data_IF_961184484720
#
_entry.id   IF_961184484720
#
_cell.length_a   1.000
_cell.length_b   1.000
_cell.length_c   1.000
_cell.angle_alpha   90.00
_cell.angle_beta   90.00
_cell.angle_gamma   90.00
#
_symmetry.space_group_name_H-M   'P 1'
#
loop_
_entity.id
_entity.type
_entity.pdbx_description
1 polymer ?
#
# COMPACT_ATOMS: atom_id res chain seq x y z
N UNK A 1 -18.89 5.51 -12.79
CA UNK A 1 -18.88 5.43 -11.49
C UNK A 1 -19.37 5.08 -10.87
N UNK A 2 -19.82 4.39 -9.52
CA UNK A 2 -20.68 4.39 -8.87
C UNK A 2 -20.62 5.58 -7.74
N UNK A 3 -21.71 5.94 -6.98
CA UNK A 3 -21.41 7.05 -6.05
C UNK A 3 -20.42 6.70 -5.12
N UNK A 4 -20.41 5.36 -4.22
CA UNK A 4 -19.54 4.75 -3.60
C UNK A 4 -18.15 4.87 -4.51
N UNK A 5 -17.92 4.91 -5.38
CA UNK A 5 -16.39 5.20 -5.58
C UNK A 5 -15.54 6.11 -6.03
N UNK A 6 -16.80 6.86 -6.36
CA UNK A 6 -16.41 8.60 -6.16
C UNK A 6 -16.04 8.78 -4.73
N UNK A 7 -16.65 8.66 -3.99
CA UNK A 7 -16.58 8.89 -2.40
C UNK A 7 -15.26 8.40 -2.16
N UNK A 8 -14.84 6.41 -2.06
CA UNK A 8 -13.70 6.35 -2.15
C UNK A 8 -12.36 7.36 -2.40
N UNK A 9 -12.28 7.74 -3.95
CA UNK A 9 -11.28 8.26 -4.20
C UNK A 9 -11.14 9.79 -3.28
N UNK A 10 -12.42 10.87 -3.48
CA UNK A 10 -12.21 11.69 -2.32
C UNK A 10 -12.01 11.38 -1.04
N UNK A 11 -11.51 10.26 -0.49
CA UNK A 11 -11.64 9.81 0.93
C UNK A 11 -9.89 9.31 0.72
N UNK A 12 -9.21 9.26 -0.36
CA UNK A 12 -7.62 9.15 -0.45
C UNK A 12 -7.09 10.53 -0.19
N UNK A 13 -6.67 11.54 -0.40
CA UNK A 13 -6.17 12.50 0.01
C UNK A 13 -6.56 12.66 1.61
N UNK A 14 -7.71 12.09 2.72
CA UNK A 14 -7.49 12.30 3.96
C UNK A 14 -7.05 11.63 4.77
N UNK A 15 -6.23 10.14 3.89
CA UNK A 15 -5.66 9.52 5.05
C UNK A 15 -4.31 10.22 5.66
N UNK A 16 -3.43 11.44 4.65
CA UNK A 16 -2.65 11.77 5.32
C UNK A 16 -3.05 12.62 6.62
N UNK A 17 -3.81 13.02 6.97
CA UNK A 17 -4.17 13.97 8.13
C UNK A 17 -5.07 12.38 9.24
N UNK A 18 -6.14 11.37 8.79
CA UNK A 18 -7.32 10.98 9.10
C UNK A 18 -6.39 9.47 9.51
N UNK A 19 -5.47 9.10 8.76
CA UNK A 19 -5.42 7.67 8.53
C UNK A 19 -6.34 6.75 7.59
N UNK A 20 -6.23 5.32 7.80
CA UNK A 20 -7.52 4.76 6.53
C UNK A 20 -8.45 4.00 7.69
N UNK A 21 -9.07 4.99 8.18
CA UNK A 21 -10.12 5.52 9.32
C UNK A 21 -11.56 5.31 8.64
N UNK A 22 -12.27 5.12 9.24
CA UNK A 22 -14.31 4.75 8.91
C UNK A 22 -14.39 6.78 8.66
N UNK A 23 -13.49 7.34 9.68
CA UNK A 23 -13.82 9.02 9.75
C UNK A 23 -13.49 9.88 8.11
N UNK A 24 -12.22 8.94 7.70
CA UNK A 24 -12.02 9.88 6.26
C UNK A 24 -13.19 9.25 5.31
N UNK A 25 -13.27 8.25 5.62
CA UNK A 25 -14.54 7.98 4.62
C UNK A 25 -15.89 8.92 4.94
N UNK A 26 -16.07 9.31 6.15
CA UNK A 26 -17.29 9.88 6.65
C UNK A 26 -17.19 10.94 5.89
N UNK A 27 -16.00 12.11 6.23
CA UNK A 27 -15.59 13.14 5.48
C UNK A 27 -15.38 13.17 4.17
N UNK A 28 -15.71 12.31 2.98
CA UNK A 28 -15.42 12.55 1.97
C UNK A 28 -16.63 13.00 1.02
N UNK A 29 -17.74 12.82 1.30
CA UNK A 29 -19.29 13.76 1.12
C UNK A 29 -18.91 15.18 1.42
N UNK A 30 -17.76 15.56 1.73
CA UNK A 30 -18.06 17.45 2.47
C UNK A 30 -16.81 17.72 0.89
N UNK A 31 -16.17 16.70 0.30
CA UNK A 31 -15.81 17.29 -1.01
C UNK A 31 -16.03 17.20 -2.14
N UNK A 32 -17.29 16.36 -2.16
CA UNK A 32 -18.17 16.41 -3.89
C UNK A 32 -18.46 17.75 -3.59
N UNK A 33 -18.64 17.92 -5.52
CA UNK A 33 -18.80 18.91 -6.46
C UNK A 33 -20.10 20.01 -5.72
N UNK A 34 -21.00 19.65 -5.26
CA UNK A 34 -22.37 20.06 -4.42
C UNK A 34 -22.11 19.12 -2.94
N UNK A 35 -21.23 19.81 -2.08
CA UNK A 35 -21.27 18.74 -0.97
C UNK A 35 -22.18 18.82 0.04
N UNK A 36 -22.22 17.89 0.95
CA UNK A 36 -22.81 18.05 2.36
C UNK A 36 -22.66 18.55 3.10
N UNK A 37 -23.25 18.91 4.11
CA UNK A 37 -22.99 20.14 4.90
C UNK A 37 -22.53 19.19 6.62
N UNK A 38 -22.79 17.93 6.73
CA UNK A 38 -22.55 16.91 7.74
C UNK A 38 -21.50 15.74 6.90
N UNK A 39 -20.38 15.07 7.87
CA UNK A 39 -20.26 13.52 7.37
C UNK A 39 -21.44 12.65 7.45
N UNK A 40 -20.74 11.75 6.56
CA UNK A 40 -21.96 10.35 6.66
C UNK A 40 -22.03 9.50 7.81
N UNK A 41 -23.22 9.31 8.65
CA UNK A 41 -23.67 8.62 9.35
C UNK A 41 -22.75 7.14 9.06
N UNK A 42 -22.27 6.62 10.72
CA UNK A 42 -21.91 5.15 10.69
C UNK A 42 -22.48 4.25 9.56
N UNK A 43 -23.44 4.21 10.01
CA UNK A 43 -24.66 3.01 9.17
C UNK A 43 -24.37 3.50 7.62
N UNK A 44 -24.36 5.10 7.32
CA UNK A 44 -24.28 5.27 5.78
C UNK A 44 -22.61 4.44 5.09
N UNK A 45 -21.38 5.09 5.85
CA UNK A 45 -20.18 4.14 6.35
C UNK A 45 -20.05 2.95 5.84
N UNK A 46 -21.25 2.35 6.88
CA UNK A 46 -21.47 0.40 6.91
C UNK A 46 -21.87 0.38 5.62
N UNK A 47 -22.95 0.51 4.90
CA UNK A 47 -23.70 0.49 3.83
C UNK A 47 -23.44 0.79 2.65
N UNK A 48 -22.52 1.66 2.37
CA UNK A 48 -21.49 2.06 1.07
C UNK A 48 -20.18 1.35 0.96
N UNK A 49 -19.20 1.32 2.58
CA UNK A 49 -17.92 0.47 2.54
C UNK A 49 -17.89 -0.58 3.25
N UNK A 50 -19.13 -1.25 3.88
CA UNK A 50 -18.80 -2.00 4.07
C UNK A 50 -18.50 -2.34 5.82
N UNK A 51 -18.74 -3.24 7.19
CA UNK A 51 -18.63 -2.97 8.42
C UNK A 51 -17.27 -3.32 8.87
N UNK A 52 -17.43 -2.10 10.01
CA UNK A 52 -16.04 -2.14 11.31
C UNK A 52 -14.65 -2.08 9.85
N UNK A 53 -13.98 -2.85 10.11
CA UNK A 53 -12.41 -2.99 9.32
C UNK A 53 -13.13 -3.02 7.99
N UNK A 54 -13.54 -3.91 7.32
CA UNK A 54 -13.52 -4.26 5.70
C UNK A 54 -14.18 -2.56 5.09
N UNK A 55 -14.84 -1.88 5.69
CA UNK A 55 -14.51 0.06 5.23
C UNK A 55 -13.22 0.12 5.24
N UNK A 56 -12.12 0.49 6.03
CA UNK A 56 -10.86 0.49 6.53
C UNK A 56 -10.48 -0.18 5.29
N UNK A 57 -10.39 -1.59 5.40
CA UNK A 57 -9.78 -2.30 4.37
C UNK A 57 -9.76 -1.69 2.67
N UNK A 58 -10.93 -1.22 2.26
CA UNK A 58 -11.20 -0.56 1.03
C UNK A 58 -10.90 0.35 0.62
N UNK A 59 -10.55 1.31 1.74
CA UNK A 59 -10.05 2.32 1.62
C UNK A 59 -8.37 2.27 1.09
N UNK A 60 -7.89 0.98 2.23
CA UNK A 60 -6.18 1.06 1.77
C UNK A 60 -6.41 0.30 0.72
N UNK A 61 -7.13 -0.66 0.08
CA UNK A 61 -7.17 -0.97 -1.29
C UNK A 61 -7.32 0.32 -2.63
N UNK A 62 -8.33 1.00 -2.13
CA UNK A 62 -8.23 1.89 -3.14
C UNK A 62 -7.22 2.69 -3.08
N UNK A 63 -6.09 3.25 -2.36
CA UNK A 63 -5.05 4.11 -2.10
C UNK A 63 -3.77 3.30 -2.75
N UNK A 64 -3.68 1.66 -2.57
CA UNK A 64 -2.93 0.99 -2.99
C UNK A 64 -3.10 1.22 -4.16
N UNK A 65 -4.60 1.26 -5.14
CA UNK A 65 -4.39 1.04 -6.57
C UNK A 65 -4.49 2.35 -7.12
N UNK A 66 -4.71 3.69 -6.42
CA UNK A 66 -4.47 5.04 -6.66
C UNK A 66 -3.28 5.47 -6.71
N UNK A 67 -2.36 4.81 -6.06
CA UNK A 67 -0.70 5.36 -6.21
C UNK A 67 -0.30 4.73 -7.13
N UNK A 68 -0.49 3.35 -7.70
CA UNK A 68 -0.45 2.29 -8.28
C UNK A 68 -0.63 2.85 -9.78
N UNK A 69 -1.95 3.73 -9.81
CA UNK A 69 -2.58 4.66 -11.48
C UNK A 69 -1.33 5.49 -11.53
N UNK A 70 -1.38 6.45 -10.25
CA UNK A 70 -0.61 7.26 -10.54
C UNK A 70 0.97 7.12 -11.26
N UNK A 71 1.27 6.17 -10.83
CA UNK A 71 2.89 5.56 -11.04
C UNK A 71 2.95 5.09 -12.42
N UNK A 72 2.12 5.35 -13.02
CA UNK A 72 1.76 4.97 -14.80
C UNK A 72 1.86 6.60 -15.26
N UNK A 73 0.82 7.21 -14.49
CA UNK A 73 0.83 8.47 -14.90
C UNK A 73 1.98 9.71 -15.81
N UNK A 74 2.50 9.72 -13.97
CA UNK A 74 4.17 10.17 -13.90
C UNK A 74 5.21 9.00 -14.56
N UNK A 75 4.44 8.76 -15.72
CA UNK A 75 5.59 8.14 -16.27
C UNK A 75 7.25 9.27 -17.13
N UNK A 76 8.32 9.02 -16.77
CA UNK A 76 9.38 9.79 -16.88
C UNK A 76 9.49 9.14 -18.23
N UNK A 77 9.81 9.88 -19.67
CA UNK A 77 10.20 9.86 -20.82
C UNK A 77 11.26 8.21 -21.39
N UNK A 78 12.23 7.96 -20.14
CA UNK A 78 13.32 6.96 -20.56
C UNK A 78 13.05 6.57 -19.31
N UNK A 79 12.07 5.53 -18.88
CA UNK A 79 12.22 5.13 -17.74
C UNK A 79 12.73 4.10 -17.54
N UNK A 80 13.67 4.53 -16.48
CA UNK A 80 14.73 3.10 -15.75
C UNK A 80 13.94 2.46 -14.39
N UNK A 81 14.23 1.06 -14.02
CA UNK A 81 13.67 0.88 -13.19
C UNK A 81 13.76 1.20 -11.76
N UNK A 82 15.02 1.82 -11.26
CA UNK A 82 15.23 2.39 -10.21
C UNK A 82 14.46 4.02 -10.05
N UNK A 83 14.11 4.54 -11.08
CA UNK A 83 13.26 5.87 -11.13
C UNK A 83 12.04 5.09 -10.91
N UNK A 84 11.72 4.39 -11.19
CA UNK A 84 9.95 3.88 -11.42
C UNK A 84 9.75 3.58 -10.08
N UNK A 85 10.74 2.69 -9.48
CA UNK A 85 10.55 1.96 -8.13
C UNK A 85 11.00 3.18 -6.87
N UNK A 86 11.51 4.47 -7.44
CA UNK A 86 11.75 5.69 -6.38
C UNK A 86 10.84 6.59 -6.27
N UNK A 87 10.00 6.54 -7.38
CA UNK A 87 9.26 7.35 -7.67
C UNK A 87 7.72 6.99 -7.28
N UNK A 88 7.38 5.46 -6.70
CA UNK A 88 6.66 4.67 -6.11
C UNK A 88 6.55 4.72 -5.08
N UNK A 89 7.69 4.97 -4.13
CA UNK A 89 8.04 4.65 -2.99
C UNK A 89 7.95 6.65 -2.21
N UNK A 90 8.39 7.12 -3.03
CA UNK A 90 8.13 8.72 -2.55
C UNK A 90 6.42 8.96 -2.31
N UNK A 91 5.51 8.00 -3.00
CA UNK A 91 4.04 8.24 -3.02
C UNK A 91 3.35 7.60 -1.47
N UNK A 92 4.52 6.87 -0.82
CA UNK A 92 4.34 6.56 0.56
C UNK A 92 4.13 7.68 1.92
N UNK A 93 5.41 8.40 0.77
CA UNK A 93 5.79 9.34 2.13
C UNK A 93 4.72 10.42 2.71
N UNK A 94 3.57 10.98 2.27
CA UNK A 94 2.69 11.36 2.88
C UNK A 94 2.02 10.70 3.93
N UNK A 95 1.83 9.30 3.62
CA UNK A 95 0.94 8.59 4.57
C UNK A 95 1.70 7.14 5.41
N UNK A 96 3.21 7.50 5.39
CA UNK A 96 4.04 6.88 5.78
C UNK A 96 3.81 5.89 7.39
N UNK A 97 3.05 7.16 8.10
CA UNK A 97 3.08 6.48 9.67
C UNK A 97 1.53 5.89 9.89
N UNK A 98 1.19 5.72 8.80
CA UNK A 98 -0.49 5.28 8.51
C UNK A 98 -0.51 3.55 7.99
N UNK A 99 0.89 3.57 7.05
CA UNK A 99 0.85 2.07 6.58
C UNK A 99 1.20 1.36 7.37
N UNK A 100 2.37 1.23 8.29
CA UNK A 100 2.19 -0.09 8.83
C UNK A 100 0.70 -0.45 9.64
N UNK A 101 -0.32 0.57 10.26
CA UNK A 101 -1.47 -0.19 10.62
C UNK A 101 -2.44 -0.04 9.40
N UNK A 102 -2.39 0.12 8.38
CA UNK A 102 -2.96 -0.33 7.17
C UNK A 102 -2.24 -1.55 6.56
N UNK A 103 -1.40 -1.79 6.66
CA UNK A 103 -0.63 -3.05 5.98
C UNK A 103 -1.14 -4.28 6.97
N UNK A 104 -0.93 -3.86 8.52
CA UNK A 104 -2.03 -4.90 9.68
C UNK A 104 -3.22 -5.00 9.10
N UNK A 105 -3.79 -4.12 9.27
CA UNK A 105 -5.31 -4.45 8.62
C UNK A 105 -5.44 -5.39 7.83
N UNK A 106 -4.52 -5.17 6.30
CA UNK A 106 -4.89 -6.03 5.13
C UNK A 106 -4.38 -7.38 5.70
N UNK A 107 -3.82 -7.64 6.79
CA UNK A 107 -3.29 -9.20 6.60
C UNK A 107 -4.00 -9.37 8.01
N UNK A 108 -4.74 -8.87 8.85
CA UNK A 108 -5.77 -9.50 9.69
C UNK A 108 -6.49 -9.94 9.30
N UNK A 109 -6.97 -10.83 8.03
CA UNK A 109 -8.56 -11.07 7.15
C UNK A 109 -8.77 -12.20 7.83
N UNK A 110 -10.16 -12.24 7.78
CA UNK A 110 -11.32 -12.79 8.44
C UNK A 110 -11.86 -14.59 7.89
N UNK A 111 -10.16 -14.67 7.86
CA UNK A 111 -9.95 -16.46 7.47
C UNK A 111 -9.77 -16.98 8.21
N UNK A 112 -9.71 -18.09 8.61
CA UNK A 112 -9.42 -19.65 9.65
C UNK A 112 -7.87 -19.05 10.25
N UNK A 113 -7.04 -18.69 9.25
CA UNK A 113 -5.36 -18.42 9.62
C UNK A 113 -5.71 -16.99 10.45
N UNK A 114 -4.72 -16.79 11.37
CA UNK A 114 -4.79 -15.63 12.45
C UNK A 114 -4.13 -14.40 11.42
N UNK A 115 -3.17 -14.48 10.53
CA UNK A 115 -2.69 -13.83 9.57
C UNK A 115 -2.47 -14.21 8.28
N UNK A 116 -2.50 -13.55 7.44
CA UNK A 116 -2.82 -13.96 5.75
C UNK A 116 -1.87 -12.88 4.96
N UNK A 117 -0.63 -12.74 4.62
CA UNK A 117 0.22 -12.12 4.26
C UNK A 117 -0.13 -11.58 2.42
N UNK A 118 -1.41 -12.71 1.97
CA UNK A 118 -1.47 -12.49 0.31
C UNK A 118 -1.94 -11.18 -0.03
N UNK A 119 -2.81 -10.65 0.42
CA UNK A 119 -2.65 -8.47 0.11
C UNK A 119 -1.54 -7.97 -0.18
N UNK A 120 -0.60 -8.43 0.56
CA UNK A 120 0.63 -7.43 0.75
C UNK A 120 1.73 -8.00 -0.17
N UNK A 121 1.43 -9.16 -0.43
CA UNK A 121 2.55 -10.16 -1.45
C UNK A 121 1.97 -9.67 -2.83
N UNK A 122 0.68 -9.64 -3.06
CA UNK A 122 -0.18 -9.39 -4.62
C UNK A 122 0.25 -8.27 -4.84
N UNK A 123 -0.06 -6.69 -3.70
CA UNK A 123 0.68 -5.71 -3.54
C UNK A 123 1.87 -5.19 -4.56
N UNK A 124 2.74 -5.98 -3.62
CA UNK A 124 4.50 -6.03 -4.26
C UNK A 124 4.68 -6.53 -5.77
N UNK A 125 3.27 -7.86 -6.00
CA UNK A 125 3.90 -8.16 -7.53
C UNK A 125 3.23 -7.27 -8.41
N UNK A 126 1.81 -6.35 -8.11
CA UNK A 126 1.14 -5.44 -9.32
C UNK A 126 2.24 -4.48 -9.06
N UNK A 127 2.95 -3.43 -8.34
CA UNK A 127 4.12 -2.83 -8.33
C UNK A 127 5.10 -3.53 -9.95
N UNK A 128 5.59 -4.28 -8.96
CA UNK A 128 6.75 -4.95 -10.19
C UNK A 128 6.29 -5.43 -11.21
N UNK A 129 5.01 -5.84 -11.95
CA UNK A 129 4.79 -6.22 -12.98
C UNK A 129 4.40 -4.92 -13.93
N UNK A 130 3.91 -3.80 -13.13
CA UNK A 130 3.81 -2.36 -13.76
C UNK A 130 4.90 -1.84 -14.00
N UNK A 131 5.87 -1.86 -13.16
CA UNK A 131 7.02 -1.85 -13.21
C UNK A 131 7.81 -2.40 -15.02
N UNK A 132 7.80 -3.32 -14.43
CA UNK A 132 8.30 -4.46 -15.68
C UNK A 132 7.59 -4.16 -16.84
N UNK A 133 6.54 -3.47 -17.06
CA UNK A 133 5.56 -3.00 -18.44
C UNK A 133 6.20 -1.64 -18.67
N UNK A 134 6.47 -0.62 -17.67
CA UNK A 134 6.95 0.44 -18.05
C UNK A 134 8.49 0.36 -18.87
N UNK A 135 9.32 -0.41 -18.73
CA UNK A 135 10.60 -0.14 -18.99
C UNK A 135 10.59 -1.10 -19.98
N UNK A 136 10.14 -2.08 -19.95
CA UNK A 136 10.79 -3.19 -21.17
C UNK A 136 9.49 -4.11 -21.39
N UNK A 137 8.39 -3.19 -22.37
CA UNK A 137 7.18 -3.98 -22.86
C UNK A 137 7.51 -4.59 -23.78
N UNK A 138 8.14 -5.37 -24.62
CA UNK A 138 8.52 -6.57 -25.46
C UNK A 138 9.65 -7.40 -25.16
N UNK A 139 9.44 -7.54 -23.07
CA UNK A 139 10.49 -8.68 -23.05
C UNK A 139 9.99 -9.96 -23.27
N UNK A 140 10.72 -11.06 -23.01
CA UNK A 140 10.21 -12.45 -23.52
C UNK A 140 9.82 -13.76 -22.47
N UNK A 141 8.23 -14.19 -22.77
CA UNK A 141 7.72 -14.69 -21.45
C UNK A 141 8.42 -15.34 -20.32
N UNK A 142 9.81 -16.08 -20.91
CA UNK A 142 10.49 -17.33 -19.71
C UNK A 142 11.28 -16.03 -18.32
N UNK A 143 11.94 -14.74 -19.08
CA UNK A 143 12.89 -13.91 -18.15
C UNK A 143 11.92 -13.13 -17.66
N UNK A 144 10.56 -12.74 -17.26
CA UNK A 144 9.29 -12.10 -17.25
C UNK A 144 8.95 -12.59 -16.15
N UNK A 145 8.64 -13.67 -16.10
CA UNK A 145 8.17 -14.26 -14.63
C UNK A 145 9.45 -13.72 -13.11
N UNK A 146 10.96 -14.60 -13.58
CA UNK A 146 11.94 -14.69 -12.65
C UNK A 146 12.01 -13.21 -12.39
N UNK A 147 11.88 -12.44 -13.55
CA UNK A 147 11.80 -10.83 -12.63
C UNK A 147 11.29 -10.22 -11.99
N UNK A 148 10.31 -10.15 -12.70
CA UNK A 148 8.49 -9.77 -11.64
C UNK A 148 8.66 -10.28 -10.63
N UNK A 149 9.13 -11.93 -10.06
CA UNK A 149 9.51 -12.38 -8.97
C UNK A 149 10.46 -11.66 -8.22
N UNK A 150 11.41 -11.54 -8.57
CA UNK A 150 12.81 -10.69 -8.06
C UNK A 150 12.32 -9.20 -7.77
N UNK A 151 11.58 -8.84 -8.56
CA UNK A 151 11.72 -6.93 -8.03
C UNK A 151 10.38 -7.00 -7.37
N UNK A 152 9.24 -7.73 -7.41
CA UNK A 152 8.33 -7.77 -6.14
C UNK A 152 9.00 -8.11 -4.89
N UNK A 153 10.29 -8.87 -4.52
CA UNK A 153 10.61 -9.18 -3.80
C UNK A 153 11.61 -7.94 -3.24
N UNK A 154 12.01 -7.49 -4.09
CA UNK A 154 13.10 -6.30 -4.15
C UNK A 154 12.26 -5.02 -3.36
N UNK A 155 11.39 -4.68 -3.94
CA UNK A 155 10.30 -3.76 -3.78
C UNK A 155 9.56 -4.44 -2.62
N UNK A 156 9.13 -5.27 -2.05
CA UNK A 156 8.34 -5.10 -0.65
C UNK A 156 9.71 -5.15 0.49
N UNK A 157 10.42 -5.56 -0.16
CA UNK A 157 11.68 -5.72 1.23
C UNK A 157 12.02 -3.89 1.50
N UNK A 158 12.24 -3.18 0.49
CA UNK A 158 12.08 -1.60 0.33
C UNK A 158 11.40 -1.21 1.04
N UNK A 159 9.77 -1.23 1.05
CA UNK A 159 8.85 -0.35 1.15
C UNK A 159 8.53 -1.30 3.25
N UNK A 160 8.80 -2.32 3.43
CA UNK A 160 8.90 -2.59 4.88
C UNK A 160 9.64 -1.73 5.54
N UNK A 161 10.87 -1.68 5.05
CA UNK A 161 11.94 -0.93 5.90
C UNK A 161 11.65 0.23 5.69
N UNK A 162 11.42 0.81 4.79
CA UNK A 162 10.70 2.67 4.45
C UNK A 162 9.88 2.68 5.75
N UNK A 163 9.19 1.92 6.08
CA UNK A 163 8.44 2.35 7.57
C UNK A 163 8.96 2.05 8.91
N UNK A 164 10.53 1.74 8.78
CA UNK A 164 11.38 1.53 10.10
C UNK A 164 11.72 2.82 9.90
N UNK A 165 12.97 2.98 8.35
CA UNK A 165 13.66 3.58 8.29
C UNK A 165 13.80 4.45 7.29
N UNK A 166 12.57 5.83 7.18
CA UNK A 166 12.29 6.07 5.65
C UNK A 166 13.70 7.31 4.85
N UNK A 167 14.64 7.57 5.83
CA UNK A 167 15.84 8.35 5.44
C UNK A 167 16.88 7.22 4.45
N UNK A 168 16.59 5.61 4.90
CA UNK A 168 17.68 4.88 4.42
C UNK A 168 17.06 4.19 3.23
N UNK A 169 15.81 4.45 2.60
CA UNK A 169 15.00 3.52 2.24
C UNK A 169 15.16 3.35 0.71
N UNK A 170 15.42 4.63 0.25
CA UNK A 170 16.13 4.52 -1.43
C UNK A 170 17.32 4.02 -1.28
N UNK A 171 18.50 4.34 -1.03
CA UNK A 171 20.03 3.69 -0.70
C UNK A 171 19.41 1.97 -0.56
N UNK A 172 18.95 1.60 0.23
CA UNK A 172 18.39 0.12 0.36
C UNK A 172 17.75 -0.18 -0.20
N UNK A 173 16.80 0.04 -1.06
CA UNK A 173 16.39 -0.01 -2.93
C UNK A 173 17.29 -0.49 -4.22
N UNK A 174 18.09 0.88 -3.94
CA UNK A 174 19.08 0.50 -4.84
C UNK A 174 20.24 -0.12 -4.77
N UNK A 175 20.68 -0.73 -3.50
CA UNK A 175 21.50 -1.86 -2.88
C UNK A 175 20.96 -2.85 -3.54
N UNK A 176 19.63 -3.13 -3.77
CA UNK A 176 18.44 -4.28 -3.53
C UNK A 176 18.27 -4.68 -5.15
N UNK A 177 18.38 -3.77 -5.89
CA UNK A 177 18.31 -3.68 -7.37
C UNK A 177 20.04 -4.22 -7.88
N UNK A 178 20.90 -3.77 -7.36
CA UNK A 178 22.04 -3.78 -7.65
C UNK A 178 22.95 -5.50 -6.99
N UNK A 179 22.14 -5.58 -6.37
CA UNK A 179 22.62 -6.98 -5.50
C UNK A 179 21.48 -7.91 -5.76
N UNK A 180 20.66 -8.49 -6.98
CA UNK A 180 19.54 -8.95 -6.64
C UNK A 180 19.30 -10.12 -6.22
N UNK A 181 20.44 -10.97 -6.21
CA UNK A 181 20.69 -12.32 -5.44
C UNK A 181 20.48 -12.75 -3.81
N UNK A 182 20.50 -11.10 -3.07
CA UNK A 182 20.25 -11.08 -1.74
C UNK A 182 19.00 -10.51 -1.62
N UNK A 183 18.28 -10.36 -2.37
CA UNK A 183 16.96 -9.77 -2.10
C UNK A 183 15.94 -11.07 -1.84
N UNK A 184 16.49 -12.24 -1.99
CA UNK A 184 15.77 -13.72 -1.03
C UNK A 184 15.82 -13.99 0.73
N UNK A 185 16.83 -13.14 0.62
CA UNK A 185 17.79 -12.90 2.13
C UNK A 185 17.06 -11.59 2.88
N UNK A 186 17.24 -10.68 2.32
CA UNK A 186 16.55 -9.54 2.88
C UNK A 186 14.96 -9.59 3.09
N UNK A 187 14.70 -10.33 1.67
CA UNK A 187 12.99 -10.61 2.43
C UNK A 187 12.71 -11.59 3.62
N UNK A 188 13.54 -12.46 3.82
CA UNK A 188 13.39 -13.48 5.25
C UNK A 188 13.79 -12.41 6.32
N UNK A 189 14.78 -11.18 6.58
CA UNK A 189 14.87 -10.60 7.67
C UNK A 189 14.05 -9.99 7.49
N UNK A 190 13.52 -9.11 6.90
CA UNK A 190 12.52 -8.05 6.51
C UNK A 190 11.04 -8.66 7.06
N UNK A 191 10.33 -10.12 6.48
CA UNK A 191 9.68 -10.89 7.13
C UNK A 191 9.42 -11.10 8.74
N UNK A 192 11.02 -11.51 9.25
CA UNK A 192 11.06 -11.78 10.61
C UNK A 192 10.87 -10.14 11.44
N UNK A 193 11.88 -8.99 10.99
CA UNK A 193 11.52 -7.65 11.53
C UNK A 193 10.27 -7.40 11.55
N UNK A 194 9.54 -7.64 10.53
CA UNK A 194 8.12 -7.78 10.35
C UNK A 194 6.96 -7.70 11.16
N UNK A 195 7.15 -9.42 10.82
CA UNK A 195 6.50 -10.36 12.07
C UNK A 195 6.86 -9.49 13.87
N UNK A 196 7.70 -9.04 14.15
CA UNK A 196 8.33 -8.55 15.47
C UNK A 196 7.55 -6.99 15.54
N UNK A 197 7.70 -6.38 14.60
CA UNK A 197 7.05 -4.85 14.57
C UNK A 197 5.53 -4.99 14.88
N UNK A 198 4.96 -5.62 13.40
CA UNK A 198 3.69 -6.16 13.68
C UNK A 198 3.01 -6.47 14.69
N UNK A 199 3.44 -7.37 15.62
CA UNK A 199 3.76 -7.93 17.79
C UNK A 199 3.57 -6.34 18.10
N UNK A 200 4.15 -5.51 17.81
CA UNK A 200 4.30 -4.55 18.41
C UNK A 200 3.36 -2.98 18.46
N UNK A 201 3.24 -3.39 16.98
CA UNK A 201 2.11 -2.39 16.47
C UNK A 201 0.72 -2.80 16.52
N UNK A 202 0.28 -4.29 16.50
CA UNK A 202 -0.53 -4.62 17.50
C UNK A 202 -0.88 -4.55 19.28
N UNK A 203 0.14 -4.28 19.62
CA UNK A 203 0.11 -3.81 20.80
C UNK A 203 -0.54 -2.35 21.26
N UNK A 204 0.06 -1.48 20.50
CA UNK A 204 -0.26 0.01 20.08
C UNK A 204 -1.13 -0.20 19.80
N UNK A 205 -2.66 -0.64 18.64
CA UNK A 205 -2.79 -0.65 18.48
C UNK A 205 -4.63 -1.31 19.42
N UNK A 206 -4.10 -2.25 20.34
CA UNK A 206 -4.86 -2.58 21.32
C UNK A 206 -4.85 -1.93 22.70
N UNK A 207 -4.03 -0.79 22.39
CA UNK A 207 -3.73 -0.17 23.83
C UNK A 207 -4.32 1.89 23.28
N UNK A 208 -5.03 1.60 21.80
CA UNK A 208 -5.13 2.99 21.85
C UNK A 208 -6.82 2.93 21.80
N UNK A 209 -7.56 1.48 22.33
CA UNK A 209 -8.98 1.62 22.57
C UNK A 209 -9.95 1.31 21.60
N UNK A 210 -9.35 0.64 20.04
CA UNK A 210 -10.30 0.65 19.07
C UNK A 210 -10.63 -0.87 18.94
N UNK A 211 -10.54 -1.51 19.84
CA UNK A 211 -10.76 -2.75 20.03
C UNK A 211 -11.34 -3.00 21.37
#
# INVERSE_FOLDING_TARGET
MTTSSKLLQLAIPLVRSQGFTREALAQSVLFLPQPHLEPLPDTAVTALFGRGDDARRRLVNAWLEDTRTRMKEDVPPSPNMRQILHHRMKMNEPVIGHLPEAFALLTTASTLLPIDPSPILKHAALIADQACWMVEPNATEMTWYTRRASLSAIYLAAELHQFSSPETAESFLDYLLENSGTAEKAIQEVALFGSYIFKSWKGIAKSSGVL
#
